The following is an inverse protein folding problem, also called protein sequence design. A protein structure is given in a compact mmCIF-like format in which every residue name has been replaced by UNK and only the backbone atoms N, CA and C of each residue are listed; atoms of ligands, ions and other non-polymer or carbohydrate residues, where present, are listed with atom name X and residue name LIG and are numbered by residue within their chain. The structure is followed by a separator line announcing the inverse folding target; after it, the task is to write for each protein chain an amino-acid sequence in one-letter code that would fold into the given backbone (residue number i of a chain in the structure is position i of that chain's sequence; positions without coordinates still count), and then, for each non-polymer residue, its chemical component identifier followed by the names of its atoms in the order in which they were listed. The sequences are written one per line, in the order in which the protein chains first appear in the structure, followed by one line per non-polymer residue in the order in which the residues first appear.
data_IF_297750872690
#
_entry.id   IF_297750872690
#
_cell.length_a   1.000
_cell.length_b   1.000
_cell.length_c   1.000
_cell.angle_alpha   90.00
_cell.angle_beta   90.00
_cell.angle_gamma   90.00
#
_symmetry.space_group_name_H-M   'P 1'
#
loop_
_entity.id
_entity.type
_entity.pdbx_description
1 polymer ?
#
# COMPACT_ATOMS: atom_id res chain seq x y z
N UNK A 1 6.78 2.75 1.37
CA UNK A 1 7.39 1.31 1.30
C UNK A 1 6.86 -0.11 2.16
N UNK A 2 5.93 -0.37 2.10
CA UNK A 2 5.77 -1.85 3.06
C UNK A 2 7.34 -2.49 2.92
N UNK A 3 7.45 -2.24 4.42
CA UNK A 3 8.35 -3.14 5.11
C UNK A 3 8.78 -4.59 4.43
N UNK A 4 9.76 -4.87 4.25
CA UNK A 4 9.70 -6.02 3.81
C UNK A 4 9.92 -6.76 4.73
N UNK A 5 8.79 -8.09 4.97
CA UNK A 5 9.01 -9.22 5.93
C UNK A 5 10.28 -9.59 6.05
N UNK A 6 10.81 -9.44 6.81
CA UNK A 6 12.46 -10.49 7.58
C UNK A 6 12.35 -11.81 7.53
N UNK A 7 11.32 -12.38 8.28
CA UNK A 7 10.86 -13.60 8.29
C UNK A 7 10.06 -14.38 7.00
N UNK A 8 11.09 -15.76 7.10
CA UNK A 8 10.29 -16.60 5.84
C UNK A 8 9.25 -16.79 5.82
N UNK A 9 8.50 -16.93 6.75
CA UNK A 9 7.29 -17.22 7.12
C UNK A 9 6.01 -16.36 6.45
N UNK A 10 6.49 -14.70 6.62
CA UNK A 10 5.65 -13.83 6.70
C UNK A 10 6.02 -13.40 5.23
N UNK A 11 7.27 -13.41 4.39
CA UNK A 11 7.10 -13.67 3.08
C UNK A 11 6.49 -14.60 2.52
N UNK A 12 6.72 -15.68 3.03
CA UNK A 12 5.46 -16.77 2.23
C UNK A 12 3.70 -16.23 2.02
N UNK A 13 3.16 -15.87 3.50
CA UNK A 13 2.08 -15.31 3.49
C UNK A 13 1.84 -14.26 2.69
N UNK A 14 3.13 -12.89 2.31
CA UNK A 14 2.85 -12.07 1.29
C UNK A 14 2.81 -12.32 -0.09
N UNK A 15 3.93 -13.33 -0.32
CA UNK A 15 3.83 -13.72 -1.67
C UNK A 15 2.15 -14.51 -2.10
N UNK A 16 1.56 -15.04 -1.17
CA UNK A 16 0.73 -15.83 -1.39
C UNK A 16 -0.66 -14.97 -1.41
N UNK A 17 -0.49 -13.84 -0.50
CA UNK A 17 -1.62 -12.46 -0.86
C UNK A 17 -1.49 -11.86 -2.12
N UNK A 18 -0.47 -11.36 -2.46
CA UNK A 18 0.01 -10.82 -4.01
C UNK A 18 -0.14 -11.64 -4.79
N UNK A 19 -0.04 -13.23 -4.83
CA UNK A 19 -0.48 -14.05 -5.85
C UNK A 19 -2.12 -14.35 -6.02
N UNK A 20 -2.85 -14.12 -4.92
CA UNK A 20 -4.13 -14.18 -4.82
C UNK A 20 -4.74 -13.37 -5.80
N UNK A 21 -4.50 -11.90 -5.09
CA UNK A 21 -4.87 -10.64 -5.33
C UNK A 21 -4.53 -10.42 -7.25
N UNK A 22 -3.52 -10.55 -8.08
CA UNK A 22 -2.65 -11.07 -9.18
C UNK A 22 -4.06 -11.67 -9.79
N UNK A 23 -4.52 -12.92 -9.45
CA UNK A 23 -5.15 -13.56 -10.07
C UNK A 23 -6.80 -13.54 -10.50
N UNK A 24 -7.02 -12.38 -8.96
CA UNK A 24 -8.45 -11.65 -8.78
C UNK A 24 -8.35 -10.75 -9.84
N UNK A 25 -7.14 -10.44 -10.44
CA UNK A 25 -7.20 -8.94 -10.97
C UNK A 25 -7.20 -7.40 -10.63
N UNK A 26 -6.94 -7.39 -9.21
CA UNK A 26 -7.13 -6.74 -8.34
C UNK A 26 -5.47 -5.76 -8.22
N UNK A 27 -4.65 -6.60 -8.87
CA UNK A 27 -3.17 -6.17 -9.04
C UNK A 27 -3.13 -6.37 -10.52
N UNK A 28 -2.54 -5.60 -11.09
CA UNK A 28 -2.62 -5.17 -12.56
C UNK A 28 -0.64 -5.78 -12.63
N UNK A 29 -0.19 -6.87 -13.25
CA UNK A 29 1.45 -7.06 -12.97
C UNK A 29 1.70 -7.19 -14.83
N UNK A 30 2.53 -7.41 -15.07
CA UNK A 30 3.06 -7.86 -16.38
C UNK A 30 3.18 -9.36 -16.41
N UNK A 31 3.00 -9.67 -17.66
CA UNK A 31 2.44 -10.96 -17.89
C UNK A 31 3.62 -12.03 -17.23
N UNK A 32 5.00 -11.67 -17.60
CA UNK A 32 6.22 -11.93 -17.19
C UNK A 32 6.35 -12.46 -15.57
N UNK A 33 5.69 -11.29 -15.17
CA UNK A 33 6.13 -11.04 -13.29
C UNK A 33 5.20 -11.85 -13.00
N UNK A 34 3.76 -12.15 -13.37
CA UNK A 34 2.28 -13.32 -12.89
C UNK A 34 3.02 -14.58 -12.82
N UNK A 35 4.29 -14.88 -13.91
CA UNK A 35 4.58 -16.13 -13.86
C UNK A 35 5.57 -16.28 -13.11
N UNK A 36 6.24 -15.64 -12.93
CA UNK A 36 7.08 -15.53 -11.66
C UNK A 36 7.28 -15.73 -10.48
N UNK A 37 6.03 -14.97 -10.35
CA UNK A 37 5.38 -14.78 -8.93
C UNK A 37 4.79 -16.08 -8.45
N UNK A 38 3.89 -16.46 -9.76
CA UNK A 38 3.44 -18.35 -9.44
C UNK A 38 4.70 -19.17 -9.23
N UNK A 39 5.47 -19.49 -9.92
CA UNK A 39 6.51 -20.40 -9.58
C UNK A 39 7.15 -20.23 -8.25
N UNK A 40 7.59 -18.64 -8.16
CA UNK A 40 7.96 -18.29 -6.39
C UNK A 40 6.74 -18.84 -5.67
N UNK A 41 5.41 -18.76 -5.82
CA UNK A 41 4.86 -19.20 -4.82
C UNK A 41 4.64 -20.85 -4.60
N UNK A 42 4.58 -21.54 -5.75
CA UNK A 42 4.77 -23.08 -6.00
C UNK A 42 6.58 -23.47 -5.78
N UNK A 43 7.31 -23.01 -5.67
CA UNK A 43 8.75 -23.25 -4.85
C UNK A 43 8.74 -22.96 -3.26
N UNK A 44 8.03 -22.19 -2.91
CA UNK A 44 8.01 -21.89 -1.70
C UNK A 44 6.90 -23.06 -0.78
N UNK A 45 6.43 -23.94 -1.49
CA UNK A 45 5.36 -24.62 -0.95
C UNK A 45 6.38 -25.95 -1.03
N UNK A 46 7.57 -26.20 -1.82
CA UNK A 46 8.30 -27.39 -1.83
C UNK A 46 9.31 -27.21 -0.80
N UNK A 47 9.58 -26.09 0.28
CA UNK A 47 10.84 -26.03 1.21
C UNK A 47 12.38 -26.13 0.53
N UNK A 48 12.10 -25.61 -1.17
CA UNK A 48 13.63 -25.85 -1.79
C UNK A 48 14.23 -24.63 -1.22
N UNK A 49 15.86 -24.22 -1.11
CA UNK A 49 16.32 -23.45 -0.78
C UNK A 49 16.43 -22.22 -0.96
N UNK A 50 16.58 -21.20 0.19
CA UNK A 50 15.73 -20.25 0.84
C UNK A 50 16.50 -19.08 0.60
N UNK A 51 18.65 -19.55 -0.26
CA UNK A 51 18.62 -18.32 -1.15
C UNK A 51 18.25 -18.04 -2.65
N UNK A 52 18.30 -19.38 -3.07
CA UNK A 52 17.84 -18.66 -4.72
C UNK A 52 16.16 -17.84 -4.68
N UNK A 53 15.27 -18.12 -3.38
CA UNK A 53 13.95 -17.57 -3.47
C UNK A 53 14.44 -15.82 -3.14
N UNK A 54 15.08 -15.71 -2.06
CA UNK A 54 15.64 -14.15 -1.81
C UNK A 54 15.71 -13.72 -2.89
N UNK A 55 16.63 -14.25 -3.97
CA UNK A 55 16.78 -13.12 -5.36
C UNK A 55 15.68 -13.08 -6.39
N UNK A 56 14.63 -13.80 -6.15
CA UNK A 56 13.76 -13.74 -6.81
C UNK A 56 12.93 -13.11 -6.18
N UNK A 57 13.17 -13.27 -4.60
CA UNK A 57 11.31 -12.14 -4.15
C UNK A 57 12.22 -10.93 -4.35
N UNK A 58 13.45 -10.64 -4.05
CA UNK A 58 14.12 -9.13 -4.65
C UNK A 58 13.40 -8.44 -5.80
N UNK A 59 13.70 -9.24 -6.52
CA UNK A 59 13.31 -9.37 -8.25
C UNK A 59 11.97 -8.35 -8.44
N UNK A 60 11.26 -9.44 -7.90
CA UNK A 60 9.54 -9.23 -7.81
C UNK A 60 9.35 -7.80 -7.41
N UNK A 61 10.06 -7.86 -5.84
CA UNK A 61 10.02 -6.36 -5.52
C UNK A 61 10.47 -5.11 -6.01
N UNK A 62 11.36 -5.56 -6.51
CA UNK A 62 12.16 -4.38 -7.32
C UNK A 62 10.89 -4.28 -8.82
N UNK A 63 10.61 -4.57 -8.98
CA UNK A 63 9.56 -5.24 -10.30
C UNK A 63 8.76 -4.27 -9.78
N UNK A 64 7.94 -4.41 -8.45
CA UNK A 64 6.46 -3.84 -8.14
C UNK A 64 6.87 -2.24 -7.74
N UNK A 65 7.81 -1.97 -7.34
CA UNK A 65 8.90 -0.99 -6.82
C UNK A 65 9.28 0.15 -7.95
N UNK A 66 9.19 -0.41 -9.15
CA UNK A 66 9.86 0.07 -10.12
C UNK A 66 8.85 1.55 -11.19
N UNK A 67 8.02 1.09 -10.59
CA UNK A 67 6.83 2.33 -10.59
C UNK A 67 7.23 3.88 -11.14
N UNK A 68 7.03 4.10 -11.88
CA UNK A 68 6.46 5.86 -11.81
C UNK A 68 6.18 6.44 -10.56
N UNK A 69 7.32 7.34 -9.98
CA UNK A 69 6.73 8.56 -9.27
C UNK A 69 6.81 7.38 -7.52
N UNK A 70 7.65 6.27 -7.29
CA UNK A 70 7.50 5.66 -6.53
C UNK A 70 8.04 6.52 -5.34
N UNK A 71 7.91 5.96 -3.77
CA UNK A 71 7.95 7.05 -3.13
C UNK A 71 9.55 6.20 -2.16
N UNK A 72 10.38 6.86 -2.84
CA UNK A 72 11.83 6.59 -3.19
C UNK A 72 12.47 7.05 -1.74
N UNK A 73 12.12 8.41 -1.12
CA UNK A 73 12.97 9.43 -0.34
C UNK A 73 12.12 9.16 0.99
N UNK A 74 13.18 8.33 2.01
CA UNK A 74 12.97 8.22 3.23
C UNK A 74 11.87 9.61 3.97
N UNK A 75 11.97 10.55 3.82
CA UNK A 75 10.99 11.70 4.37
C UNK A 75 9.99 11.55 4.15
N UNK A 76 9.61 11.22 3.14
CA UNK A 76 8.15 11.08 2.43
C UNK A 76 7.74 9.62 2.67
N UNK A 77 8.41 8.73 3.00
CA UNK A 77 7.96 7.30 3.79
C UNK A 77 7.31 7.87 4.74
N UNK A 78 8.27 8.54 5.77
CA UNK A 78 7.50 8.90 7.26
C UNK A 78 6.75 10.32 7.23
N UNK A 79 6.19 10.83 6.28
CA UNK A 79 5.79 12.09 5.97
C UNK A 79 4.00 12.15 6.74
N UNK A 80 3.93 12.76 6.98
CA UNK A 80 1.72 12.85 7.51
C UNK A 80 1.21 12.72 6.05
N UNK A 81 1.42 12.87 5.03
CA UNK A 81 1.22 12.76 3.50
C UNK A 81 0.97 11.34 3.67
N UNK A 82 1.96 10.16 4.37
CA UNK A 82 2.05 9.10 4.03
C UNK A 82 1.16 7.92 5.39
N UNK A 83 0.35 8.74 6.24
CA UNK A 83 -0.08 8.16 7.10
C UNK A 83 -1.45 8.10 7.19
N UNK A 84 -2.51 7.43 7.60
CA UNK A 84 -3.71 7.40 7.85
C UNK A 84 -4.06 6.61 9.16
N UNK A 85 -5.16 7.25 9.58
CA UNK A 85 -5.89 6.27 10.97
C UNK A 85 -6.61 5.46 10.28
N UNK A 86 -6.00 3.87 11.35
CA UNK A 86 -6.78 3.28 11.25
C UNK A 86 -6.95 2.19 12.56
N UNK A 87 -8.48 1.78 12.44
CA UNK A 87 -8.36 0.75 14.29
C UNK A 87 -7.55 -0.32 13.96
N UNK A 88 -7.40 -0.53 15.00
CA UNK A 88 -6.28 -2.09 15.77
C UNK A 88 -6.63 -2.75 15.06
N UNK A 89 -7.64 -3.52 14.66
CA UNK A 89 -7.91 -4.79 14.17
C UNK A 89 -8.26 -4.72 12.56
N UNK A 90 -8.22 -3.41 12.03
CA UNK A 90 -8.27 -2.58 10.77
C UNK A 90 -6.85 -2.85 9.90
N UNK A 91 -5.48 -2.17 10.74
CA UNK A 91 -4.48 -2.07 10.67
C UNK A 91 -3.41 -3.71 10.99
N UNK A 92 -4.21 -4.20 11.88
CA UNK A 92 -3.48 -5.70 11.63
C UNK A 92 -4.35 -6.26 9.91
N UNK A 93 -5.23 -6.06 9.70
CA UNK A 93 -5.95 -6.42 8.71
C UNK A 93 -5.01 -6.53 7.25
N UNK A 94 -4.58 -4.71 7.24
CA UNK A 94 -3.84 -4.42 6.13
C UNK A 94 -2.40 -4.41 5.92
N UNK A 95 -1.71 -5.06 7.48
CA UNK A 95 -0.61 -5.27 7.81
C UNK A 95 0.22 -4.34 6.18
N UNK A 96 1.32 -5.12 5.75
CA UNK A 96 2.35 -4.62 5.11
C UNK A 96 1.99 -4.92 3.40
N UNK A 97 0.57 -5.42 3.32
CA UNK A 97 0.34 -5.55 1.64
C UNK A 97 0.19 -4.30 1.07
N UNK A 98 0.39 -4.45 -0.24
CA UNK A 98 0.57 -3.47 -1.70
C UNK A 98 -0.59 -2.89 -1.30
N UNK A 99 -0.79 -1.40 -1.77
CA UNK A 99 -1.67 -0.09 -1.52
C UNK A 99 -2.93 -0.95 -2.31
N UNK A 100 -2.79 -1.28 -3.61
CA UNK A 100 -4.47 -2.00 -3.78
C UNK A 100 -5.22 -3.16 -3.18
N UNK A 101 -4.04 -3.99 -2.54
CA UNK A 101 -4.66 -4.82 -1.71
C UNK A 101 -5.30 -4.60 -0.22
N UNK A 102 -4.36 -3.34 0.16
CA UNK A 102 -4.71 -2.97 1.51
C UNK A 102 -6.41 -1.82 1.05
N UNK A 103 -6.92 -1.40 -0.39
CA UNK A 103 -7.86 -0.34 -0.23
C UNK A 103 -8.82 -1.53 -0.42
N UNK A 104 -8.54 -2.74 -1.11
CA UNK A 104 -9.61 -4.11 -1.61
C UNK A 104 -10.25 -4.10 -0.18
N UNK A 105 -9.16 -4.77 0.86
CA UNK A 105 -9.39 -4.92 2.62
C UNK A 105 -10.34 -4.00 2.67
N UNK A 106 -9.88 -3.11 2.69
CA UNK A 106 -10.79 -1.81 3.44
C UNK A 106 -11.94 -1.64 2.75
N UNK A 107 -12.55 -1.50 1.52
CA UNK A 107 -13.59 -1.57 0.63
C UNK A 107 -14.41 -2.85 0.83
N UNK A 108 -13.80 -4.02 1.29
CA UNK A 108 -14.91 -5.14 1.46
C UNK A 108 -15.32 -5.12 3.36
N UNK A 109 -14.29 -4.58 3.72
CA UNK A 109 -14.87 -4.20 5.29
C UNK A 109 -15.85 -2.74 5.89
N UNK A 110 -15.77 -2.00 4.90
CA UNK A 110 -16.93 -0.91 4.71
C UNK A 110 -18.29 -1.31 5.21
N UNK A 111 -19.42 -0.62 6.21
CA UNK A 111 -19.97 -1.36 6.70
C UNK A 111 -20.11 -2.05 7.60
N UNK A 112 -19.01 -3.26 7.40
CA UNK A 112 -18.83 -4.38 8.94
C UNK A 112 -18.14 -3.48 9.84
N UNK A 113 -16.69 -2.54 9.66
CA UNK A 113 -15.92 -2.22 10.57
C UNK A 113 -15.96 -0.65 10.52
N UNK A 114 -15.57 0.28 11.42
CA UNK A 114 -15.65 1.70 11.28
C UNK A 114 -14.64 1.57 10.50
N UNK A 115 -14.52 2.80 9.66
CA UNK A 115 -13.41 3.41 8.86
C UNK A 115 -13.07 4.55 8.76
N UNK A 116 -12.46 5.50 9.19
CA UNK A 116 -12.30 7.06 9.24
C UNK A 116 -12.47 6.98 7.97
N UNK A 117 -13.35 8.62 8.07
CA UNK A 117 -13.84 9.23 6.20
C UNK A 117 -12.55 9.77 5.36
N UNK A 118 -12.04 10.27 6.18
CA UNK A 118 -10.17 10.84 5.88
C UNK A 118 -9.49 9.27 5.26
N UNK A 119 -9.47 8.35 5.78
CA UNK A 119 -8.91 7.01 5.52
C UNK A 119 -9.33 6.56 3.99
N UNK A 120 -11.08 6.40 4.29
CA UNK A 120 -11.67 5.93 3.20
C UNK A 120 -11.04 6.54 1.91
N UNK A 121 -11.28 8.21 2.23
CA UNK A 121 -11.04 9.29 1.33
C UNK A 121 -9.38 9.28 0.65
N UNK A 122 -8.38 8.46 1.44
CA UNK A 122 -7.18 8.63 1.10
C UNK A 122 -6.91 7.37 0.05
N UNK A 123 -7.87 6.31 0.63
CA UNK A 123 -7.67 4.73 -0.54
C UNK A 123 -8.40 5.38 -1.57
N UNK A 124 -9.59 6.13 -1.32
CA UNK A 124 -10.33 6.09 -2.61
C UNK A 124 -9.66 7.37 -3.63
N UNK A 125 -8.41 8.07 -3.00
CA UNK A 125 -7.61 9.16 -4.05
C UNK A 125 -8.07 10.22 -4.31
N UNK A 126 -9.49 10.39 -3.38
CA UNK A 126 -10.24 11.88 -3.60
C UNK A 126 -9.21 12.93 -3.34
N UNK A 127 -7.96 13.02 -2.80
CA UNK A 127 -6.89 14.15 -2.68
C UNK A 127 -6.14 14.25 -3.81
N UNK A 128 -5.74 13.63 -4.02
CA UNK A 128 -5.17 13.32 -5.57
C UNK A 128 -5.83 14.18 -6.71
N UNK A 129 -4.76 15.12 -7.11
CA UNK A 129 -5.51 16.09 -8.30
C UNK A 129 -5.46 15.41 -9.19
N UNK A 130 -4.62 14.35 -10.06
CA UNK A 130 -4.38 14.03 -11.18
C UNK A 130 -3.90 12.01 -10.55
N UNK A 131 -4.84 10.93 -10.38
CA UNK A 131 -4.73 9.95 -9.62
C UNK A 131 -3.97 9.45 -10.98
N UNK A 132 -2.57 9.27 -11.38
CA UNK A 132 -2.58 7.88 -12.39
C UNK A 132 -2.79 6.91 -12.17
N UNK A 133 -2.82 6.25 -11.23
CA UNK A 133 -3.40 4.64 -10.89
C UNK A 133 -4.00 4.72 -9.58
N UNK A 134 -4.64 3.47 -9.74
CA UNK A 134 -5.29 2.82 -7.98
C UNK A 134 -4.68 2.58 -7.42
N UNK A 135 -3.74 1.09 -8.45
CA UNK A 135 -2.90 -0.18 -7.97
C UNK A 135 -1.84 0.93 -6.82
N UNK A 136 -1.22 2.16 -6.72
CA UNK A 136 -0.13 2.51 -5.93
C UNK A 136 -0.71 3.63 -5.69
N UNK A 137 0.33 3.74 -3.89
CA UNK A 137 0.21 5.17 -3.47
C UNK A 137 1.84 5.89 -3.90
N UNK A 138 1.48 6.90 -4.34
CA UNK A 138 2.72 7.37 -5.14
C UNK A 138 3.01 8.97 -4.21
N UNK A 139 4.40 9.26 -4.82
CA UNK A 139 4.72 10.44 -4.04
C UNK A 139 4.07 12.04 -4.22
N UNK A 140 3.31 11.60 -5.75
CA UNK A 140 2.07 12.79 -5.94
C UNK A 140 1.04 12.74 -5.08
N UNK A 141 0.43 11.70 -4.93
CA UNK A 141 -0.39 11.36 -3.63
C UNK A 141 -0.06 11.97 -2.45
N UNK A 142 1.29 10.73 -1.82
CA UNK A 142 1.54 11.96 -0.53
C UNK A 142 1.57 13.63 -0.29
N UNK A 143 1.69 13.67 -1.42
CA UNK A 143 2.06 15.51 -1.60
C UNK A 143 0.29 16.19 -1.17
N UNK A 144 0.49 15.78 -2.67
CA UNK A 144 -1.78 16.22 -2.65
C UNK A 144 -2.25 16.56 -1.35
N UNK A 145 -2.29 14.82 -0.37
CA UNK A 145 -2.39 14.12 0.44
C UNK A 145 -2.58 15.25 1.58
N UNK A 146 -0.86 15.90 1.87
CA UNK A 146 0.13 16.69 2.94
C UNK A 146 -0.34 17.78 2.98
N UNK A 147 -0.97 18.60 1.50
CA UNK A 147 -1.67 19.78 1.20
C UNK A 147 -2.93 20.29 1.56
N UNK A 148 -3.36 19.06 1.53
CA UNK A 148 -4.79 19.33 1.90
C UNK A 148 -5.15 18.93 3.22
N UNK A 149 -4.41 18.37 4.29
CA UNK A 149 -4.02 18.83 5.40
C UNK A 149 -3.48 19.89 5.65
N UNK A 150 -2.75 20.57 5.50
CA UNK A 150 -2.47 21.96 5.76
C UNK A 150 -3.61 22.98 5.51
N UNK A 151 -4.12 22.62 4.59
CA UNK A 151 -5.26 23.47 4.45
C UNK A 151 -6.11 23.61 4.88
N UNK A 152 -6.48 22.15 6.16
CA UNK A 152 -7.64 21.60 6.93
C UNK A 152 -7.30 22.47 8.01
N UNK A 153 -5.99 22.31 8.34
CA UNK A 153 -5.34 22.66 9.46
C UNK A 153 -5.32 24.15 10.06
N UNK A 154 -5.10 24.94 8.74
CA UNK A 154 -4.83 26.72 8.69
C UNK A 154 -6.49 26.56 8.59
N UNK A 155 -7.28 26.61 7.75
CA UNK A 155 -9.12 26.43 8.24
C UNK A 155 -8.72 26.37 9.55
N UNK A 156 -8.92 25.57 10.82
CA UNK A 156 -8.99 25.32 11.75
C UNK A 156 -8.44 26.55 12.55
N UNK A 157 -6.93 26.48 12.23
CA UNK A 157 -6.56 27.51 13.43
C UNK A 157 -7.07 28.73 13.06
N UNK A 158 -7.45 29.16 12.05
CA UNK A 158 -8.10 31.03 11.70
C UNK A 158 -8.95 31.42 12.05
N UNK A 159 -10.07 30.36 12.13
CA UNK A 159 -11.04 30.24 12.15
C UNK A 159 -11.88 30.56 13.93
N UNK A 160 -10.80 30.00 14.91
CA UNK A 160 -10.66 29.71 16.14
C UNK A 160 -9.57 31.42 16.26
N UNK A 161 -8.97 32.28 15.75
CA UNK A 161 -8.69 33.13 16.24
C UNK A 161 -9.91 34.37 15.85
N UNK A 162 -10.87 34.24 15.28
CA UNK A 162 -11.59 35.07 14.86
C UNK A 162 -12.81 34.75 15.93
N UNK A 163 -12.97 34.16 16.78
CA UNK A 163 -13.84 33.88 17.93
C UNK A 163 -13.18 33.96 19.64
N UNK A 164 -13.20 35.05 20.00
CA UNK A 164 -12.38 35.02 21.54
C UNK A 164 -13.54 34.61 22.24
#
# INVERSE_FOLDING_TARGET
HPEIPEKWEERKEWLKNVSENVEKGIIAFPEELKSTIKELFNQTESNEEKGALDEHFQSILQAYWATPNAIDKAEDLHSVGNLCLLPKALNISVRNHPFAVKRNILRQKVGAAYVPTSTREVFNKVFSAHPASYLYWEATDVQDYLKELCATYHFYVSSKADNP
#
